data_IF_559981882426
#
_entry.id   IF_559981882426
#
_cell.length_a   1.000
_cell.length_b   1.000
_cell.length_c   1.000
_cell.angle_alpha   90.00
_cell.angle_beta   90.00
_cell.angle_gamma   90.00
#
_symmetry.space_group_name_H-M   'P 1'
#
loop_
_entity.id
_entity.type
_entity.pdbx_description
1 polymer ?
#
# COMPACT_ATOMS: atom_id res chain seq x y z
N UNK A 1 69.68 -29.18 -45.54
CA UNK A 1 67.92 -28.37 -45.42
C UNK A 1 67.93 -29.34 -44.07
N UNK A 2 67.80 -28.38 -43.17
CA UNK A 2 67.44 -28.74 -41.41
C UNK A 2 66.00 -28.01 -41.20
N UNK A 3 64.79 -28.72 -40.53
CA UNK A 3 63.64 -28.56 -40.54
C UNK A 3 63.27 -27.04 -39.58
N UNK A 4 63.21 -25.70 -39.38
CA UNK A 4 62.97 -25.04 -38.84
C UNK A 4 61.59 -24.51 -38.30
N UNK A 5 60.79 -24.97 -37.39
CA UNK A 5 59.83 -24.88 -37.03
C UNK A 5 59.65 -23.22 -36.85
N UNK A 6 58.53 -22.67 -36.29
CA UNK A 6 58.30 -21.47 -36.20
C UNK A 6 57.81 -21.66 -34.68
N UNK A 7 58.14 -20.54 -34.06
CA UNK A 7 57.86 -21.10 -32.36
C UNK A 7 56.61 -20.26 -31.64
N UNK A 8 55.44 -20.53 -31.46
CA UNK A 8 54.12 -19.78 -30.98
C UNK A 8 54.46 -18.49 -30.42
N UNK A 9 53.47 -17.55 -30.84
CA UNK A 9 53.34 -16.26 -30.71
C UNK A 9 52.28 -16.15 -29.34
N UNK A 10 53.09 -15.94 -28.23
CA UNK A 10 52.28 -15.48 -27.05
C UNK A 10 51.29 -14.33 -26.90
N UNK A 11 50.26 -14.76 -26.86
CA UNK A 11 49.04 -14.42 -26.65
C UNK A 11 48.92 -13.20 -25.65
N UNK A 12 49.11 -11.66 -25.70
CA UNK A 12 48.92 -10.82 -24.13
C UNK A 12 47.53 -11.02 -23.18
N UNK A 13 47.86 -11.77 -22.41
CA UNK A 13 47.19 -11.53 -21.12
C UNK A 13 46.45 -10.13 -20.75
N UNK A 14 45.23 -9.96 -21.06
CA UNK A 14 44.40 -8.66 -20.25
C UNK A 14 44.63 -8.65 -18.93
N UNK A 15 45.21 -7.94 -18.50
CA UNK A 15 45.47 -8.13 -16.75
C UNK A 15 44.06 -7.10 -16.77
N UNK A 16 43.40 -7.59 -15.64
CA UNK A 16 42.46 -6.62 -14.52
C UNK A 16 42.18 -5.06 -15.10
N UNK A 17 40.44 -5.36 -15.01
CA UNK A 17 39.65 -4.54 -15.25
C UNK A 17 39.67 -4.93 -13.48
N UNK A 18 39.85 -3.13 -13.26
CA UNK A 18 39.07 -2.95 -11.62
C UNK A 18 38.16 -2.77 -11.44
N UNK A 19 37.26 -3.82 -10.79
CA UNK A 19 36.19 -3.51 -10.43
C UNK A 19 35.69 -2.34 -9.10
N UNK A 20 35.39 -1.64 -9.65
CA UNK A 20 35.12 -0.73 -9.10
C UNK A 20 34.03 -1.06 -7.81
N UNK A 21 34.49 -1.87 -6.73
CA UNK A 21 33.42 -1.84 -5.89
C UNK A 21 33.17 -0.28 -5.67
N UNK A 22 31.40 0.19 -6.10
CA UNK A 22 30.81 0.97 -5.03
C UNK A 22 30.95 0.80 -3.62
N UNK A 23 31.67 1.81 -3.36
CA UNK A 23 32.61 2.14 -2.02
C UNK A 23 31.37 3.05 -1.19
N UNK A 24 30.58 3.33 -1.96
CA UNK A 24 29.12 3.71 -1.16
C UNK A 24 28.44 2.92 -0.42
N UNK A 25 28.14 2.74 0.51
CA UNK A 25 27.26 2.19 1.54
C UNK A 25 25.73 2.55 0.99
N UNK A 26 25.03 1.19 0.42
CA UNK A 26 24.14 1.49 -0.23
C UNK A 26 22.98 1.49 1.04
N UNK A 27 21.81 2.91 0.72
CA UNK A 27 20.99 2.91 1.59
C UNK A 27 20.18 1.88 2.60
N UNK A 28 20.03 0.76 1.81
CA UNK A 28 19.22 -0.45 2.44
C UNK A 28 19.66 -1.49 3.39
N UNK A 29 21.23 -0.83 3.64
CA UNK A 29 22.00 -1.57 4.45
C UNK A 29 22.23 -0.69 6.07
N UNK A 30 21.24 0.15 5.11
CA UNK A 30 21.38 1.50 6.42
C UNK A 30 19.88 1.64 7.39
N UNK A 31 18.63 1.55 6.55
CA UNK A 31 17.66 1.90 6.87
C UNK A 31 16.75 0.83 6.23
N UNK A 32 15.75 0.69 7.33
CA UNK A 32 14.57 -0.09 7.04
C UNK A 32 13.39 0.72 7.14
N UNK A 33 12.64 0.20 6.52
CA UNK A 33 11.40 0.66 6.75
C UNK A 33 9.47 0.10 6.29
N UNK A 34 8.85 0.47 7.09
CA UNK A 34 7.44 -0.43 7.04
C UNK A 34 6.38 0.26 7.43
N UNK A 35 5.13 0.20 6.34
CA UNK A 35 4.25 0.80 6.72
C UNK A 35 3.58 -0.01 7.65
N UNK A 36 2.67 0.55 8.99
CA UNK A 36 1.72 0.34 10.38
C UNK A 36 0.84 0.40 10.13
N UNK A 37 -1.07 -0.48 9.48
CA UNK A 37 -1.79 0.03 9.78
C UNK A 37 -2.49 0.20 11.10
N UNK A 38 -2.51 1.26 11.83
CA UNK A 38 -3.11 1.13 13.18
C UNK A 38 -4.67 1.24 13.46
N UNK A 39 -5.55 2.07 12.44
CA UNK A 39 -7.08 1.81 12.31
C UNK A 39 -7.42 2.50 10.63
N UNK A 40 -8.86 2.23 10.75
CA UNK A 40 -9.64 3.03 9.68
C UNK A 40 -9.67 2.47 8.77
N UNK A 41 -9.73 0.65 8.90
CA UNK A 41 -9.86 -0.44 7.53
C UNK A 41 -11.04 -0.04 6.71
N UNK A 42 -12.55 0.77 7.02
CA UNK A 42 -13.27 0.91 6.80
C UNK A 42 -14.01 2.74 6.09
N UNK A 43 -15.12 2.57 5.31
CA UNK A 43 -15.40 3.88 4.96
C UNK A 43 -15.75 4.52 6.13
N UNK A 44 -15.92 5.83 6.14
CA UNK A 44 -16.20 6.82 6.87
C UNK A 44 -15.31 6.81 7.83
N UNK A 45 -13.98 6.76 7.90
CA UNK A 45 -13.37 6.44 9.06
C UNK A 45 -12.11 7.10 8.82
N UNK A 46 -11.27 7.78 9.32
CA UNK A 46 -10.15 8.10 9.59
C UNK A 46 -9.01 7.35 9.45
N UNK A 47 -8.25 7.20 8.04
CA UNK A 47 -7.52 5.76 7.82
C UNK A 47 -5.50 6.45 8.61
N UNK A 48 -5.35 5.80 9.40
CA UNK A 48 -4.36 5.82 10.55
C UNK A 48 -3.18 4.77 10.10
N UNK A 49 -1.86 5.33 9.39
CA UNK A 49 -0.63 4.54 9.56
C UNK A 49 0.31 5.01 10.34
N UNK A 50 1.34 4.11 10.83
CA UNK A 50 2.33 4.37 11.33
C UNK A 50 3.84 4.19 9.67
N UNK A 51 4.51 5.27 9.30
CA UNK A 51 5.41 4.69 8.97
C UNK A 51 6.71 4.35 9.89
N UNK A 52 7.43 3.03 9.67
CA UNK A 52 7.84 2.96 10.76
C UNK A 52 9.56 2.89 9.88
N UNK A 53 10.69 3.88 10.26
CA UNK A 53 11.88 4.11 9.96
C UNK A 53 13.01 3.16 10.74
N UNK A 54 13.56 2.66 10.72
CA UNK A 54 14.55 2.06 11.06
C UNK A 54 16.18 1.92 10.87
N UNK A 55 17.08 2.97 11.78
CA UNK A 55 18.18 3.02 11.64
C UNK A 55 18.56 1.41 12.07
N UNK A 56 19.63 0.57 11.22
CA UNK A 56 20.44 -0.51 10.85
C UNK A 56 21.56 -0.17 11.58
N UNK A 57 22.15 1.23 11.97
CA UNK A 57 23.82 1.58 12.21
C UNK A 57 23.51 1.81 13.48
N UNK A 58 25.15 1.81 14.46
CA UNK A 58 25.23 2.52 15.81
C UNK A 58 25.68 3.86 15.57
N UNK A 59 25.50 4.68 14.94
CA UNK A 59 25.17 5.98 14.30
C UNK A 59 24.37 6.56 13.83
N UNK A 60 24.01 7.62 14.51
CA UNK A 60 22.73 8.42 14.41
C UNK A 60 22.51 9.23 13.12
N UNK A 61 21.57 9.11 12.55
CA UNK A 61 21.57 9.40 11.10
C UNK A 61 20.02 10.66 11.23
N UNK A 62 20.42 11.79 9.70
CA UNK A 62 18.99 12.04 9.82
C UNK A 62 18.08 12.01 8.03
N UNK A 63 16.96 11.38 8.59
CA UNK A 63 16.15 10.75 7.01
C UNK A 63 15.11 12.17 6.49
N UNK A 64 15.09 12.36 5.61
CA UNK A 64 14.20 13.16 5.00
C UNK A 64 13.44 11.95 4.38
N UNK A 65 12.02 11.98 4.82
CA UNK A 65 11.06 11.12 4.05
C UNK A 65 9.71 11.89 3.47
N UNK A 66 9.96 11.56 2.43
CA UNK A 66 9.08 11.83 1.00
C UNK A 66 7.72 10.66 1.38
N UNK A 67 6.46 11.79 1.89
CA UNK A 67 5.46 10.61 1.96
C UNK A 67 4.10 11.19 1.07
N UNK A 68 3.13 9.71 0.11
CA UNK A 68 2.42 10.16 -0.70
C UNK A 68 1.15 9.01 -0.40
N UNK A 69 0.17 9.06 -0.62
CA UNK A 69 -1.16 8.84 -0.08
C UNK A 69 -2.22 9.08 -1.84
N UNK A 70 -2.26 8.08 -2.56
CA UNK A 70 -3.15 8.02 -3.63
C UNK A 70 -3.82 6.88 -3.68
N UNK A 71 -5.25 7.53 -4.02
CA UNK A 71 -6.21 6.02 -4.45
C UNK A 71 -6.53 5.81 -5.94
N UNK A 72 -6.11 4.28 -5.37
CA UNK A 72 -5.51 3.54 -6.46
C UNK A 72 -7.21 2.42 -7.30
N UNK A 73 -6.84 2.27 -8.60
CA UNK A 73 -7.73 0.81 -8.70
C UNK A 73 -6.93 -0.25 -8.28
N UNK A 74 -7.80 -1.39 -8.15
CA UNK A 74 -7.34 -2.98 -8.37
C UNK A 74 -6.05 -3.13 -9.55
N UNK A 75 -5.88 -2.42 -10.69
CA UNK A 75 -5.40 -1.98 -11.24
C UNK A 75 -4.02 -1.84 -10.70
N UNK A 76 -3.62 -1.13 -9.92
CA UNK A 76 -2.37 -0.06 -9.60
C UNK A 76 -2.03 1.21 -10.13
N UNK A 77 -2.92 1.77 -11.01
CA UNK A 77 -3.61 2.61 -11.64
C UNK A 77 -3.38 3.94 -10.79
N UNK A 78 -2.67 4.72 -10.18
CA UNK A 78 -3.43 5.94 -9.27
C UNK A 78 -4.24 6.86 -10.00
N UNK A 79 -4.97 7.08 -9.55
CA UNK A 79 -6.41 8.42 -9.62
C UNK A 79 -6.53 9.43 -9.18
N UNK A 80 -6.33 10.06 -7.55
CA UNK A 80 -6.38 10.86 -7.15
C UNK A 80 -5.26 10.97 -6.00
N UNK A 81 -4.71 11.96 -5.77
CA UNK A 81 -3.70 12.22 -4.80
C UNK A 81 -4.36 13.11 -3.45
N UNK A 82 -4.25 12.28 -2.08
CA UNK A 82 -5.36 12.20 -1.11
C UNK A 82 -4.06 13.04 -0.08
N UNK A 83 -2.15 12.75 -0.16
CA UNK A 83 -1.45 13.41 0.82
C UNK A 83 -0.17 13.25 0.38
N UNK A 84 0.36 14.58 0.02
CA UNK A 84 2.02 14.65 -0.20
C UNK A 84 2.55 15.77 0.77
N UNK A 85 3.53 15.22 1.70
CA UNK A 85 4.41 15.60 2.70
C UNK A 85 5.78 15.26 2.61
N UNK A 86 6.47 16.13 3.45
CA UNK A 86 7.88 16.03 3.63
C UNK A 86 8.60 16.08 4.52
N UNK A 87 8.72 14.69 5.01
CA UNK A 87 9.22 14.88 7.06
C UNK A 87 10.79 14.73 7.05
N UNK A 88 11.33 15.68 7.79
CA UNK A 88 12.74 15.63 8.47
C UNK A 88 13.06 14.84 9.80
N UNK A 89 13.04 13.51 9.89
CA UNK A 89 13.10 12.53 10.74
C UNK A 89 15.12 12.63 11.02
N UNK A 90 14.79 12.38 12.57
CA UNK A 90 16.36 12.12 13.13
C UNK A 90 16.24 10.42 13.76
N UNK A 91 16.85 9.32 13.28
CA UNK A 91 16.52 8.13 13.60
C UNK A 91 17.98 7.87 14.69
N UNK A 92 17.68 7.65 16.34
CA UNK A 92 18.80 6.97 16.64
C UNK A 92 18.87 5.60 16.62
N UNK A 93 20.69 5.52 16.81
CA UNK A 93 21.34 4.56 16.40
C UNK A 93 20.43 3.44 17.05
N UNK A 94 20.50 1.99 16.07
CA UNK A 94 19.89 0.89 16.18
C UNK A 94 18.15 0.96 16.47
N UNK A 95 17.71 1.94 16.32
CA UNK A 95 16.46 2.49 17.11
C UNK A 95 15.47 2.56 15.50
N UNK A 96 13.88 2.45 15.85
CA UNK A 96 12.88 2.67 15.18
C UNK A 96 12.13 4.05 15.72
N UNK A 97 11.90 4.53 14.69
CA UNK A 97 10.98 5.80 15.12
C UNK A 97 9.66 5.83 14.15
N UNK A 98 8.44 5.94 14.84
CA UNK A 98 7.14 5.85 14.17
C UNK A 98 7.03 7.45 13.73
N UNK A 99 6.26 7.64 12.66
CA UNK A 99 5.67 8.86 12.20
C UNK A 99 4.77 8.68 11.74
N UNK A 100 3.55 9.42 12.06
CA UNK A 100 2.02 9.34 12.50
C UNK A 100 2.14 9.55 10.69
N UNK A 101 0.94 8.63 9.82
CA UNK A 101 0.30 9.20 8.25
C UNK A 101 -0.72 8.94 8.41
N UNK A 102 -2.44 10.39 8.67
CA UNK A 102 -3.20 10.53 8.71
C UNK A 102 -4.44 11.13 7.40
N UNK A 103 -4.88 9.85 7.22
CA UNK A 103 -5.87 10.80 5.95
C UNK A 103 -7.09 10.79 6.79
N UNK A 104 -7.88 11.85 7.05
CA UNK A 104 -9.18 12.02 7.18
C UNK A 104 -10.44 11.84 6.25
N UNK A 105 -11.79 10.82 6.81
CA UNK A 105 -12.25 10.83 5.89
C UNK A 105 -12.83 11.94 5.29
N UNK A 106 -13.04 13.42 5.34
CA UNK A 106 -13.12 14.32 4.59
C UNK A 106 -12.08 14.83 3.31
N UNK A 107 -11.16 14.31 3.36
CA UNK A 107 -9.89 14.40 2.56
C UNK A 107 -10.43 13.30 1.40
N UNK A 108 -10.59 12.35 1.64
CA UNK A 108 -10.72 10.92 0.76
C UNK A 108 -12.18 11.11 0.50
N UNK A 109 -13.53 11.28 1.01
CA UNK A 109 -14.76 10.85 0.72
C UNK A 109 -14.81 11.21 -0.95
N UNK A 110 -14.40 12.23 -1.48
CA UNK A 110 -14.75 12.40 -3.15
C UNK A 110 -13.82 12.28 -3.71
N UNK A 111 -12.56 11.43 -2.96
CA UNK A 111 -11.83 11.42 -4.31
C UNK A 111 -11.23 9.72 -4.16
N UNK A 112 -12.16 8.83 -3.64
CA UNK A 112 -11.96 7.40 -3.35
C UNK A 112 -12.77 6.54 -4.95
N UNK A 113 -11.89 5.63 -5.17
CA UNK A 113 -12.01 5.21 -6.41
C UNK A 113 -13.38 3.78 -5.60
N UNK A 114 -13.83 2.88 -6.46
CA UNK A 114 -15.12 1.62 -6.59
C UNK A 114 -14.31 0.82 -5.66
N UNK A 115 -12.94 0.66 -6.23
CA UNK A 115 -12.08 -0.30 -5.45
C UNK A 115 -11.88 0.16 -4.06
N UNK A 116 -12.11 1.51 -3.50
CA UNK A 116 -11.77 1.46 -2.17
C UNK A 116 -10.54 1.42 -1.66
N UNK A 117 -9.20 1.69 -2.69
CA UNK A 117 -7.77 1.54 -2.68
C UNK A 117 -7.26 2.46 -1.98
N UNK A 118 -6.22 2.61 -1.09
CA UNK A 118 -5.03 3.85 -1.22
C UNK A 118 -3.86 3.00 -1.32
N UNK A 119 -2.63 3.69 -1.93
CA UNK A 119 -1.57 3.56 -1.66
C UNK A 119 -0.87 4.49 -1.45
N UNK A 120 -0.07 3.84 -0.21
CA UNK A 120 0.90 4.72 0.54
C UNK A 120 2.43 4.64 0.18
N UNK A 121 2.87 5.32 -0.06
CA UNK A 121 3.99 5.62 -0.98
C UNK A 121 5.22 6.32 -0.02
N UNK A 122 6.43 5.86 0.64
CA UNK A 122 7.56 6.81 1.20
C UNK A 122 8.81 6.47 0.39
N UNK A 123 9.60 7.57 -0.05
CA UNK A 123 10.47 7.95 -0.62
C UNK A 123 11.65 8.39 0.16
N UNK A 124 12.01 7.52 1.11
CA UNK A 124 13.45 7.88 2.07
C UNK A 124 14.93 7.93 1.43
N UNK A 125 15.51 9.26 1.93
CA UNK A 125 16.93 9.65 1.51
C UNK A 125 17.77 9.74 3.09
N UNK A 126 18.88 9.50 3.21
CA UNK A 126 19.68 10.09 4.18
C UNK A 126 21.11 9.86 3.48
N UNK A 127 21.57 11.34 3.63
CA UNK A 127 23.39 11.69 3.04
C UNK A 127 23.79 11.41 4.76
N UNK A 128 25.09 10.79 3.88
CA UNK A 128 25.96 10.88 2.61
C UNK A 128 25.77 9.67 1.53
N UNK A 129 24.64 9.02 2.04
CA UNK A 129 24.36 7.68 1.53
C UNK A 129 23.64 7.88 0.19
N UNK A 130 24.23 7.12 -1.01
CA UNK A 130 23.43 7.24 -2.27
C UNK A 130 22.31 6.58 -2.50
N UNK A 131 21.41 6.68 -3.11
CA UNK A 131 20.48 6.14 -3.42
C UNK A 131 19.07 6.44 -2.68
N UNK A 132 17.86 5.54 -2.61
CA UNK A 132 16.19 5.68 -1.45
C UNK A 132 16.08 4.41 -0.94
N UNK A 133 14.86 4.72 -0.25
CA UNK A 133 14.63 3.45 0.26
C UNK A 133 12.98 3.88 0.47
N UNK A 134 12.42 2.53 -1.00
CA UNK A 134 10.80 2.78 -0.88
C UNK A 134 10.14 2.14 -0.30
N UNK A 135 9.57 2.69 0.40
CA UNK A 135 8.65 1.80 1.12
C UNK A 135 7.04 2.17 0.73
N UNK A 136 5.72 0.85 0.50
CA UNK A 136 5.12 1.18 -0.16
C UNK A 136 4.09 -0.24 0.77
N UNK A 137 2.97 0.51 0.57
CA UNK A 137 1.56 -0.58 0.96
C UNK A 137 0.45 0.36 0.53
N UNK A 138 -0.32 -1.14 0.50
CA UNK A 138 -2.00 -1.26 -0.15
C UNK A 138 -2.85 -1.15 0.88
N UNK A 139 -3.90 -0.20 1.67
CA UNK A 139 -5.34 -0.13 2.53
C UNK A 139 -6.17 -0.45 1.58
N UNK A 140 -7.22 -1.44 1.79
CA UNK A 140 -8.29 -1.66 0.90
C UNK A 140 -9.63 -1.47 2.12
N UNK A 141 -10.21 -0.03 1.90
CA UNK A 141 -11.42 0.19 3.19
C UNK A 141 -12.58 -0.99 2.89
N UNK A 142 -13.11 -1.19 3.90
CA UNK A 142 -14.22 -1.98 3.82
C UNK A 142 -15.44 -1.31 3.79
N UNK A 143 -16.30 -1.74 2.47
CA UNK A 143 -17.66 -1.42 2.35
C UNK A 143 -18.78 -1.85 4.04
N UNK A 144 -19.71 -0.84 4.09
CA UNK A 144 -20.64 -1.51 5.20
C UNK A 144 -21.51 -2.42 4.99
N UNK A 145 -21.56 -3.04 5.75
CA UNK A 145 -21.99 -4.65 5.87
C UNK A 145 -23.69 -4.20 5.70
N UNK A 146 -24.22 -5.30 4.55
CA UNK A 146 -25.61 -6.01 5.10
C UNK A 146 -26.31 -6.95 5.90
N UNK A 147 -26.63 -6.87 6.79
CA UNK A 147 -27.15 -7.88 7.35
C UNK A 147 -28.46 -8.79 6.88
N UNK A 148 -29.17 -9.82 6.55
CA UNK A 148 -29.64 -10.57 5.89
C UNK A 148 -30.44 -11.61 6.77
N UNK A 149 -31.19 -11.26 7.03
CA UNK A 149 -31.96 -12.17 8.30
C UNK A 149 -32.94 -12.92 8.17
N UNK A 150 -33.38 -14.61 8.04
CA UNK A 150 -34.67 -15.21 7.42
C UNK A 150 -35.53 -14.64 8.22
N UNK A 151 -36.84 -14.80 8.63
CA UNK A 151 -38.04 -14.30 9.68
C UNK A 151 -38.32 -15.90 9.97
N UNK A 152 -38.39 -16.92 9.26
CA UNK A 152 -38.73 -18.38 8.96
C UNK A 152 -37.49 -18.96 8.32
N UNK A 153 -37.72 -20.34 8.61
CA UNK A 153 -37.35 -21.68 8.03
C UNK A 153 -37.51 -21.54 6.89
N UNK A 154 -36.57 -21.45 6.04
CA UNK A 154 -36.66 -21.17 4.64
C UNK A 154 -36.91 -22.66 3.89
N UNK A 155 -38.34 -23.10 2.75
CA UNK A 155 -39.07 -24.36 2.42
C UNK A 155 -38.49 -24.15 1.22
N UNK A 156 -38.08 -25.17 0.40
CA UNK A 156 -38.24 -25.22 -1.24
C UNK A 156 -39.42 -25.17 -1.65
N UNK A 157 -39.67 -24.71 -2.46
CA UNK A 157 -41.33 -24.10 -3.19
C UNK A 157 -42.05 -23.43 -2.51
N UNK A 158 -41.82 -23.06 -1.23
CA UNK A 158 -42.58 -21.61 -0.26
C UNK A 158 -41.89 -20.38 0.03
N UNK A 159 -43.04 -19.80 -0.01
CA UNK A 159 -42.23 -18.16 0.29
C UNK A 159 -41.79 -17.50 1.88
N UNK A 160 -40.97 -17.25 1.63
CA UNK A 160 -40.03 -16.89 3.20
C UNK A 160 -39.83 -15.72 2.90
N UNK A 161 -39.88 -14.89 4.06
CA UNK A 161 -39.77 -13.25 4.33
C UNK A 161 -38.42 -14.04 4.82
N UNK A 162 -37.68 -12.01 4.41
CA UNK A 162 -35.97 -11.48 4.42
C UNK A 162 -36.53 -10.32 5.05
N UNK A 163 -35.83 -9.83 6.50
CA UNK A 163 -34.98 -8.80 6.75
C UNK A 163 -33.68 -8.44 6.36
N UNK A 164 -33.47 -7.14 5.78
CA UNK A 164 -32.38 -6.62 5.10
C UNK A 164 -32.32 -5.37 6.07
N UNK A 165 -30.95 -5.36 6.71
CA UNK A 165 -30.52 -4.65 7.68
C UNK A 165 -29.41 -3.70 7.02
N UNK A 166 -29.92 -2.45 7.21
CA UNK A 166 -27.82 -1.59 6.30
C UNK A 166 -28.12 -0.46 7.22
N UNK A 167 -27.13 -0.65 8.38
CA UNK A 167 -26.68 0.39 9.07
C UNK A 167 -25.40 1.69 8.43
N UNK A 168 -25.59 3.19 8.31
CA UNK A 168 -25.37 3.96 8.30
C UNK A 168 -24.19 3.64 8.54
N UNK A 169 -22.93 3.99 8.25
CA UNK A 169 -21.24 4.69 9.15
C UNK A 169 -21.39 5.69 9.50
N UNK A 170 -21.91 6.53 8.53
CA UNK A 170 -21.72 8.16 8.07
C UNK A 170 -22.26 8.78 9.39
N UNK A 171 -21.57 10.22 9.91
CA UNK A 171 -22.44 11.22 10.66
C UNK A 171 -23.16 11.82 9.98
N UNK A 172 -23.63 11.63 8.81
CA UNK A 172 -24.56 12.22 7.57
C UNK A 172 -25.74 11.42 7.05
N UNK A 173 -27.00 11.77 6.50
CA UNK A 173 -27.81 11.05 5.66
C UNK A 173 -27.37 10.99 4.83
N UNK A 174 -27.65 9.31 4.64
CA UNK A 174 -27.32 8.96 2.83
C UNK A 174 -28.74 8.85 2.45
N UNK A 175 -28.65 9.62 1.20
CA UNK A 175 -29.81 9.81 0.16
C UNK A 175 -30.13 8.56 -1.10
N UNK A 176 -31.31 8.32 -1.73
CA UNK A 176 -31.16 7.99 -3.11
C UNK A 176 -30.50 5.98 -3.05
N UNK A 177 -30.44 5.27 -1.54
CA UNK A 177 -30.19 4.03 -1.55
C UNK A 177 -31.26 3.34 -2.31
N UNK A 178 -30.06 2.63 -3.19
CA UNK A 178 -31.16 1.16 -3.73
C UNK A 178 -30.63 -0.03 -2.80
N UNK A 179 -31.39 -1.17 -2.53
CA UNK A 179 -30.78 -2.24 -2.29
C UNK A 179 -31.62 -3.09 -3.15
N UNK A 180 -30.52 -3.82 -3.79
CA UNK A 180 -30.87 -5.03 -4.95
C UNK A 180 -30.43 -6.52 -4.53
N UNK A 181 -31.84 -7.22 -4.24
CA UNK A 181 -31.44 -8.39 -3.83
C UNK A 181 -31.42 -9.53 -5.15
N UNK A 182 -30.88 -10.58 -5.30
CA UNK A 182 -30.59 -11.56 -6.13
C UNK A 182 -30.24 -12.76 -5.55
N UNK A 183 -30.50 -14.22 -5.98
CA UNK A 183 -30.50 -16.02 -5.65
C UNK A 183 -30.71 -16.70 -6.36
N UNK A 184 -29.90 -17.62 -7.15
CA UNK A 184 -30.19 -18.63 -8.01
C UNK A 184 -31.09 -19.42 -7.06
N UNK A 185 -32.31 -20.24 -7.32
CA UNK A 185 -33.01 -20.69 -6.55
C UNK A 185 -33.77 -20.09 -5.52
N UNK A 186 -34.05 -19.11 -5.10
CA UNK A 186 -34.33 -18.34 -4.36
C UNK A 186 -35.62 -17.69 -5.25
N UNK A 187 -34.91 -16.71 -6.44
CA UNK A 187 -35.23 -15.28 -6.78
C UNK A 187 -35.27 -15.89 -8.23
N UNK A 188 -36.32 -15.58 -9.14
CA UNK A 188 -36.44 -15.62 -10.51
C UNK A 188 -35.55 -14.55 -11.08
N UNK A 189 -35.54 -13.43 -10.45
CA UNK A 189 -35.40 -12.41 -11.29
C UNK A 189 -34.35 -11.30 -9.95
N UNK A 190 -33.38 -10.56 -10.46
CA UNK A 190 -33.37 -9.56 -8.94
C UNK A 190 -34.02 -8.73 -8.78
N UNK A 191 -34.32 -8.10 -7.58
CA UNK A 191 -35.25 -7.31 -6.95
C UNK A 191 -34.94 -6.55 -6.45
N UNK A 192 -35.86 -5.08 -6.95
CA UNK A 192 -34.76 -3.95 -6.16
C UNK A 192 -36.01 -2.48 -5.77
N UNK A 193 -34.99 -2.36 -3.89
CA UNK A 193 -36.40 -1.04 -3.27
C UNK A 193 -35.18 -0.50 -3.45
N UNK A 194 -35.72 0.68 -3.43
CA UNK A 194 -35.61 2.32 -3.30
C UNK A 194 -36.65 3.18 -2.01
#
# INVERSE_FOLDING_TARGET
MADNKPTRENKPTVDNKPTRECTFPCINEQLAGEFKLVSGQAIGKDVVLNLILTNLTTEKKQVNAEIRACSVLYTKKEVNELLKESKAVTLEACKGTEIPVVITYAVYENLMTPDNSIEFTAACSCDPYDGMLIVQTNVVLDNPKFEIKPKSKACVNKPAEVEIIFTNPLNREITNIVVTAEGSGLLKNPVSVK
#
